data_IF_460059524285
#
_entry.id   IF_460059524285
#
_cell.length_a   1.000
_cell.length_b   1.000
_cell.length_c   1.000
_cell.angle_alpha   90.00
_cell.angle_beta   90.00
_cell.angle_gamma   90.00
#
_symmetry.space_group_name_H-M   'P 1'
#
loop_
_entity.id
_entity.type
_entity.pdbx_description
1 polymer ?
#
# COMPACT_ATOMS: atom_id res chain seq x y z
N UNK A 1 22.70 24.63 -65.95
CA UNK A 1 23.25 23.88 -64.44
C UNK A 1 22.30 24.68 -63.23
N UNK A 2 21.08 23.62 -62.96
CA UNK A 2 19.95 24.16 -62.04
C UNK A 2 21.19 23.77 -60.64
N UNK A 3 20.63 25.23 -59.43
CA UNK A 3 20.74 25.20 -58.65
C UNK A 3 19.44 24.88 -57.83
N UNK A 4 19.84 23.69 -57.22
CA UNK A 4 18.78 22.69 -56.43
C UNK A 4 18.96 23.56 -54.30
N UNK A 5 18.03 24.15 -54.22
CA UNK A 5 17.61 25.02 -52.74
C UNK A 5 17.11 24.17 -52.11
N UNK A 6 18.05 23.69 -51.14
CA UNK A 6 17.74 22.75 -50.20
C UNK A 6 16.96 23.62 -48.93
N UNK A 7 16.07 23.48 -49.13
CA UNK A 7 14.96 24.01 -47.86
C UNK A 7 14.85 23.26 -46.38
N UNK A 8 15.86 23.46 -45.85
CA UNK A 8 16.16 22.73 -44.03
C UNK A 8 14.54 23.13 -43.62
N UNK A 9 13.68 22.21 -43.43
CA UNK A 9 12.56 22.20 -42.45
C UNK A 9 12.77 21.55 -40.76
N UNK A 10 12.85 22.59 -40.03
CA UNK A 10 13.72 22.79 -38.56
C UNK A 10 11.82 22.26 -37.87
N UNK A 11 12.03 21.11 -38.13
CA UNK A 11 10.96 20.46 -36.64
C UNK A 11 10.76 21.22 -35.93
N UNK A 12 10.08 21.61 -34.99
CA UNK A 12 9.95 21.95 -33.81
C UNK A 12 9.68 20.42 -32.70
N UNK A 13 10.64 19.63 -32.58
CA UNK A 13 9.88 18.77 -31.75
C UNK A 13 9.70 19.37 -30.27
N UNK A 14 8.59 18.88 -29.97
CA UNK A 14 7.49 19.78 -28.44
C UNK A 14 8.02 18.21 -27.73
N UNK A 15 9.05 18.26 -26.55
CA UNK A 15 8.79 17.30 -26.08
C UNK A 15 7.95 17.51 -24.78
N UNK A 16 6.96 17.13 -24.93
CA UNK A 16 6.35 16.97 -23.41
C UNK A 16 7.20 16.19 -22.30
N UNK A 17 7.64 17.05 -21.66
CA UNK A 17 8.23 16.71 -20.29
C UNK A 17 6.83 15.70 -19.59
N UNK A 18 6.78 14.83 -19.32
CA UNK A 18 6.40 14.64 -18.62
C UNK A 18 6.81 14.32 -17.27
N UNK A 19 5.62 15.83 -16.38
CA UNK A 19 6.12 15.76 -15.05
C UNK A 19 5.67 14.57 -14.06
N UNK A 20 6.89 13.83 -13.51
CA UNK A 20 6.28 12.62 -12.51
C UNK A 20 5.96 13.49 -11.57
N UNK A 21 4.46 12.74 -11.49
CA UNK A 21 3.23 12.99 -10.77
C UNK A 21 3.64 12.73 -9.63
N UNK A 22 3.93 13.89 -8.16
CA UNK A 22 4.59 13.13 -7.32
C UNK A 22 3.21 12.34 -6.91
N UNK A 23 3.13 11.28 -6.08
CA UNK A 23 2.10 10.35 -5.90
C UNK A 23 1.29 10.86 -5.39
N UNK A 24 -0.24 11.17 -5.99
CA UNK A 24 -0.89 12.19 -5.46
C UNK A 24 -1.90 11.92 -4.28
N UNK A 25 -2.09 12.22 -2.89
CA UNK A 25 -2.65 11.82 -1.81
C UNK A 25 -4.49 11.90 -1.73
N UNK A 26 -4.41 11.23 -3.07
CA UNK A 26 -6.13 11.46 -2.97
C UNK A 26 -6.77 10.70 -1.75
N UNK A 27 -7.64 11.89 -1.30
CA UNK A 27 -9.05 11.25 -0.17
C UNK A 27 -9.95 11.11 -0.97
N UNK A 28 -10.95 10.74 -0.44
CA UNK A 28 -12.56 10.13 -0.25
C UNK A 28 -13.19 11.90 -0.98
N UNK A 29 -14.06 11.66 -1.55
CA UNK A 29 -14.33 12.62 -2.16
C UNK A 29 -13.42 13.68 -3.50
N UNK A 30 -12.29 13.39 -3.59
CA UNK A 30 -11.74 13.49 -5.02
C UNK A 30 -12.36 12.71 -5.86
N UNK A 31 -11.97 13.47 -6.96
CA UNK A 31 -12.19 13.06 -8.68
C UNK A 31 -10.95 12.61 -9.29
N UNK A 32 -10.98 11.61 -9.29
CA UNK A 32 -9.55 10.48 -9.88
C UNK A 32 -10.72 9.29 -11.45
N UNK A 33 -9.61 9.50 -12.12
CA UNK A 33 -9.60 8.19 -13.15
C UNK A 33 -9.02 6.66 -12.43
N UNK A 34 -9.92 5.90 -12.90
CA UNK A 34 -9.85 4.16 -12.38
C UNK A 34 -10.40 3.56 -13.87
N UNK A 35 -8.86 2.97 -14.37
CA UNK A 35 -9.17 2.05 -15.29
C UNK A 35 -9.90 2.63 -16.53
N UNK A 36 -9.65 3.85 -16.50
CA UNK A 36 -9.82 4.48 -18.09
C UNK A 36 -11.59 5.33 -17.53
N UNK A 37 -12.12 4.93 -16.18
CA UNK A 37 -13.03 5.38 -16.35
C UNK A 37 -13.15 6.39 -14.75
N UNK A 38 -14.01 8.41 -15.38
CA UNK A 38 -13.66 9.18 -14.06
C UNK A 38 -14.53 9.24 -13.43
N UNK A 39 -14.11 9.34 -11.61
CA UNK A 39 -15.44 8.98 -11.36
C UNK A 39 -14.83 9.81 -9.36
N UNK A 40 -16.18 9.65 -8.74
CA UNK A 40 -15.59 10.36 -7.33
C UNK A 40 -14.95 8.92 -6.36
N UNK A 41 -13.55 9.35 -5.78
CA UNK A 41 -13.90 8.51 -4.43
C UNK A 41 -14.63 8.16 -3.65
N UNK A 42 -14.98 7.22 -3.11
CA UNK A 42 -16.03 7.18 -2.55
C UNK A 42 -15.73 6.46 -0.95
N UNK A 43 -14.64 5.90 -1.45
CA UNK A 43 -13.98 5.24 0.40
C UNK A 43 -12.67 4.94 -0.01
N UNK A 44 -12.20 3.76 0.70
CA UNK A 44 -10.88 3.17 0.41
C UNK A 44 -11.14 1.91 1.24
N UNK A 45 -11.29 0.45 0.70
CA UNK A 45 -11.67 -0.73 0.98
C UNK A 45 -9.99 -1.63 1.51
N UNK A 46 -9.49 -1.79 2.53
CA UNK A 46 -8.66 -2.28 2.90
C UNK A 46 -8.24 -3.31 2.51
N UNK A 47 -7.22 -3.42 1.42
CA UNK A 47 -6.65 -4.96 0.93
C UNK A 47 -6.23 -5.73 2.00
N UNK A 48 -6.76 -6.93 2.30
CA UNK A 48 -6.04 -7.83 2.99
C UNK A 48 -5.16 -8.11 2.13
N UNK A 49 -3.74 -8.44 3.30
CA UNK A 49 -2.46 -9.09 3.02
C UNK A 49 -2.15 -7.87 2.25
N UNK A 50 -1.80 -6.51 1.92
CA UNK A 50 -1.40 -5.62 1.29
C UNK A 50 -1.56 -4.16 2.04
N UNK A 51 -0.67 -2.96 2.32
CA UNK A 51 -0.67 -1.74 2.97
C UNK A 51 -1.21 -0.88 2.21
N UNK A 52 -1.57 -1.01 1.01
CA UNK A 52 -2.31 -0.20 0.34
C UNK A 52 -3.59 -0.95 0.01
N UNK A 53 -5.01 0.09 0.30
CA UNK A 53 -6.38 -0.23 0.13
C UNK A 53 -6.41 -0.05 -1.08
N UNK A 54 -7.61 -0.30 -1.49
CA UNK A 54 -8.27 -0.43 -2.88
C UNK A 54 -9.00 0.96 -2.97
N UNK A 55 -8.68 2.29 -3.36
CA UNK A 55 -9.97 3.09 -3.60
C UNK A 55 -10.88 2.66 -4.51
N UNK A 56 -11.77 2.73 -3.83
CA UNK A 56 -13.02 2.60 -4.87
C UNK A 56 -13.70 3.63 -4.97
N UNK A 57 -13.68 4.00 -6.52
CA UNK A 57 -14.26 4.95 -7.56
C UNK A 57 -15.55 4.94 -7.68
N UNK A 58 -16.64 5.66 -7.26
CA UNK A 58 -18.00 5.69 -7.68
C UNK A 58 -18.18 6.45 -9.45
N UNK A 59 -18.88 5.60 -10.50
CA UNK A 59 -19.17 6.60 -11.58
C UNK A 59 -20.72 6.52 -11.62
N UNK A 60 -20.91 7.85 -11.96
CA UNK A 60 -22.32 7.52 -12.72
C UNK A 60 -22.37 7.93 -13.95
N UNK A 61 -23.29 7.29 -14.42
CA UNK A 61 -23.79 6.68 -16.06
C UNK A 61 -24.42 6.61 -16.40
N UNK A 62 -25.80 7.61 -17.02
CA UNK A 62 -27.17 7.14 -17.06
C UNK A 62 -28.01 6.69 -16.07
N UNK A 63 -28.11 7.25 -15.16
CA UNK A 63 -29.28 7.26 -13.69
C UNK A 63 -28.06 5.75 -12.99
N UNK A 64 -26.78 4.98 -13.93
CA UNK A 64 -26.89 3.98 -12.67
C UNK A 64 -25.54 4.56 -12.27
N UNK A 65 -25.01 3.90 -10.81
CA UNK A 65 -23.93 4.13 -10.37
C UNK A 65 -23.05 2.78 -10.51
N UNK A 66 -21.61 2.96 -10.86
CA UNK A 66 -20.71 1.94 -10.90
C UNK A 66 -18.94 2.35 -10.27
N UNK A 67 -18.87 0.81 -9.38
CA UNK A 67 -17.84 1.17 -8.17
C UNK A 67 -16.76 0.30 -9.02
N UNK A 68 -16.14 1.25 -9.42
CA UNK A 68 -14.49 0.59 -9.51
C UNK A 68 -13.33 0.79 -8.59
N UNK A 69 -12.81 -0.56 -8.11
CA UNK A 69 -11.50 -0.95 -7.66
C UNK A 69 -10.41 -0.61 -8.05
N UNK A 70 -9.81 0.69 -7.78
CA UNK A 70 -8.41 0.74 -8.42
C UNK A 70 -7.24 0.50 -7.10
N UNK A 71 -5.83 0.24 -7.16
CA UNK A 71 -4.83 0.63 -6.18
C UNK A 71 -4.36 2.21 -6.55
N UNK A 72 -3.63 2.58 -5.72
CA UNK A 72 -3.40 3.98 -5.63
C UNK A 72 -2.36 4.05 -7.00
N UNK A 73 -1.13 2.99 -7.78
CA UNK A 73 -0.64 3.26 -8.55
C UNK A 73 -1.61 3.48 -10.13
N UNK A 74 -2.88 3.10 -9.79
CA UNK A 74 -3.96 2.86 -11.21
C UNK A 74 -4.88 3.83 -10.93
N UNK A 75 -4.29 5.08 -10.02
CA UNK A 75 -5.59 6.11 -10.30
C UNK A 75 -4.37 6.94 -10.93
N UNK A 76 -5.12 8.02 -11.84
CA UNK A 76 -4.61 9.22 -12.12
C UNK A 76 -5.90 10.52 -11.62
N UNK A 77 -5.01 11.63 -11.87
CA UNK A 77 -5.92 12.71 -11.58
C UNK A 77 -6.76 13.48 -12.50
N UNK A 78 -7.94 13.18 -12.22
CA UNK A 78 -8.80 13.40 -13.15
C UNK A 78 -8.84 15.11 -13.42
N UNK A 79 -8.90 15.54 -14.72
CA UNK A 79 -8.74 17.05 -15.01
C UNK A 79 -10.31 17.25 -14.51
N UNK A 80 -10.28 19.01 -13.62
CA UNK A 80 -11.25 19.54 -12.80
C UNK A 80 -12.51 19.00 -13.76
N UNK A 81 -13.71 19.31 -13.15
CA UNK A 81 -15.11 18.75 -14.10
C UNK A 81 -15.29 20.50 -14.67
N UNK A 82 -15.21 20.05 -15.91
CA UNK A 82 -15.29 21.11 -16.71
C UNK A 82 -16.59 21.75 -16.27
N UNK A 83 -16.67 22.85 -15.19
CA UNK A 83 -17.90 23.65 -14.91
C UNK A 83 -18.71 23.60 -16.40
N UNK A 84 -20.10 22.45 -16.37
CA UNK A 84 -20.88 23.08 -18.34
C UNK A 84 -21.14 24.32 -17.55
N UNK A 85 -20.85 25.13 -18.55
CA UNK A 85 -21.62 26.61 -19.08
C UNK A 85 -22.57 27.22 -18.12
N UNK A 86 -22.04 27.76 -17.68
CA UNK A 86 -23.11 28.07 -16.24
C UNK A 86 -23.72 29.51 -17.16
N UNK A 87 -25.22 29.39 -17.89
CA UNK A 87 -25.68 30.79 -18.09
C UNK A 87 -26.06 31.19 -16.57
N UNK A 88 -25.42 32.53 -17.14
CA UNK A 88 -25.36 33.03 -15.54
C UNK A 88 -26.34 33.69 -14.83
N UNK A 89 -26.10 34.40 -13.31
CA UNK A 89 -26.70 35.68 -12.72
C UNK A 89 -25.70 35.95 -11.84
N UNK A 90 -25.38 36.84 -12.02
CA UNK A 90 -24.02 37.43 -10.99
C UNK A 90 -24.86 38.56 -9.91
N UNK A 91 -24.60 37.80 -8.44
CA UNK A 91 -25.07 39.12 -7.41
C UNK A 91 -23.72 38.99 -6.23
N UNK A 92 -23.19 40.51 -5.90
CA UNK A 92 -22.34 40.80 -5.72
C UNK A 92 -21.96 40.15 -3.89
N UNK A 93 -20.63 40.34 -3.58
CA UNK A 93 -19.76 40.10 -2.23
C UNK A 93 -19.98 40.65 -1.12
N UNK A 94 -19.78 40.17 0.04
CA UNK A 94 -19.32 41.07 1.28
C UNK A 94 -18.35 40.60 1.88
N UNK A 95 -17.73 41.25 2.65
CA UNK A 95 -16.47 41.59 3.18
C UNK A 95 -16.03 41.16 4.65
N UNK A 96 -15.27 40.94 4.77
CA UNK A 96 -13.90 40.39 5.80
C UNK A 96 -14.11 40.40 7.57
N UNK A 97 -13.93 39.41 8.04
CA UNK A 97 -12.44 39.86 8.99
C UNK A 97 -13.30 38.34 9.82
N UNK A 98 -11.96 38.02 10.81
CA UNK A 98 -11.44 38.13 12.11
C UNK A 98 -10.37 37.33 12.39
N UNK A 99 -9.39 37.79 13.22
CA UNK A 99 -8.14 37.62 13.63
C UNK A 99 -7.33 36.24 14.11
N UNK A 100 -6.33 35.65 14.01
CA UNK A 100 -5.18 34.67 14.55
C UNK A 100 -4.58 35.21 15.73
N UNK A 101 -5.03 35.02 17.03
CA UNK A 101 -4.31 34.81 17.71
C UNK A 101 -2.74 33.84 18.28
N UNK A 102 -1.75 34.07 18.44
CA UNK A 102 -0.71 33.05 18.50
C UNK A 102 -0.63 32.91 20.10
N UNK A 103 -0.04 32.26 20.30
CA UNK A 103 0.59 31.68 21.76
C UNK A 103 0.96 30.01 22.52
N UNK A 104 1.79 29.46 22.96
CA UNK A 104 1.93 28.53 23.78
C UNK A 104 2.62 26.94 23.98
N UNK A 105 3.78 27.12 23.48
CA UNK A 105 4.42 25.24 23.66
C UNK A 105 4.40 25.24 24.87
N UNK A 106 3.56 24.26 25.75
CA UNK A 106 3.61 23.14 26.63
C UNK A 106 3.45 22.03 26.18
N UNK A 107 3.75 20.71 25.86
CA UNK A 107 3.76 19.55 25.62
C UNK A 107 2.72 18.90 27.37
N UNK A 108 0.90 18.60 26.97
CA UNK A 108 0.54 18.16 28.00
C UNK A 108 0.32 16.53 28.18
N UNK A 109 0.42 15.99 29.30
CA UNK A 109 -0.07 14.65 29.45
C UNK A 109 -1.12 14.34 28.59
N UNK A 110 -0.66 13.25 27.78
CA UNK A 110 -1.65 12.79 26.42
C UNK A 110 -3.06 12.05 27.45
N UNK A 111 -4.12 13.00 27.62
CA UNK A 111 -5.39 12.54 28.20
C UNK A 111 -5.30 11.43 26.97
N UNK A 112 -5.37 10.65 27.00
CA UNK A 112 -6.06 9.96 25.64
C UNK A 112 -7.64 9.64 26.56
N UNK A 113 -8.13 9.72 25.10
CA UNK A 113 -9.62 9.69 24.89
C UNK A 113 -10.38 8.35 25.94
N UNK A 114 -10.44 8.28 27.15
CA UNK A 114 -10.73 6.66 28.38
C UNK A 114 -11.97 6.38 27.41
N UNK A 115 -12.37 6.28 26.27
CA UNK A 115 -13.15 5.69 25.59
C UNK A 115 -12.97 4.29 25.74
N UNK A 116 -13.98 3.07 25.92
CA UNK A 116 -13.42 1.63 26.26
C UNK A 116 -13.01 1.32 24.35
N UNK A 117 -11.20 1.23 24.37
CA UNK A 117 -10.73 0.86 22.47
C UNK A 117 -11.13 -0.75 22.69
N UNK A 118 -11.55 -1.39 23.74
CA UNK A 118 -11.71 -2.69 23.16
C UNK A 118 -12.78 -3.48 23.75
N UNK A 119 -14.32 -2.89 22.68
CA UNK A 119 -15.38 -3.11 22.51
C UNK A 119 -15.28 -4.25 21.45
N UNK A 120 -15.40 -5.18 21.81
CA UNK A 120 -15.48 -6.49 20.31
C UNK A 120 -15.88 -6.37 19.92
N UNK A 121 -14.95 -7.13 18.48
CA UNK A 121 -15.51 -6.77 16.74
C UNK A 121 -14.69 -4.91 16.25
N UNK A 122 -14.11 -4.77 17.72
CA UNK A 122 -13.35 -3.25 17.46
C UNK A 122 -11.97 -3.61 16.64
N UNK A 123 -11.63 -2.66 15.42
CA UNK A 123 -10.61 -2.22 14.71
C UNK A 123 -9.96 -1.33 15.11
N UNK A 124 -8.66 -2.02 15.42
CA UNK A 124 -6.86 -1.31 16.28
C UNK A 124 -6.14 -1.24 15.58
N UNK A 125 -5.24 -0.75 15.85
CA UNK A 125 -3.70 -0.81 15.73
C UNK A 125 -3.58 -1.45 16.92
N UNK A 126 -2.10 -2.38 16.72
CA UNK A 126 -2.19 -3.25 18.67
C UNK A 126 -0.43 -3.09 18.02
N UNK A 127 0.18 -2.80 19.14
CA UNK A 127 2.12 -2.74 19.06
C UNK A 127 2.72 -3.94 19.39
N UNK A 128 2.97 -4.03 18.41
CA UNK A 128 4.28 -5.41 18.39
C UNK A 128 5.59 -4.66 18.42
N UNK A 129 6.52 -4.91 19.44
CA UNK A 129 8.09 -4.50 18.83
C UNK A 129 7.75 -2.99 18.91
N UNK A 130 8.48 -2.13 18.24
CA UNK A 130 8.80 -0.98 17.34
C UNK A 130 7.47 -0.83 16.26
N UNK A 131 7.04 -1.30 16.17
CA UNK A 131 5.75 -1.42 14.55
C UNK A 131 4.69 -1.45 15.72
N UNK A 132 3.51 -0.86 14.75
CA UNK A 132 1.91 -0.78 14.83
C UNK A 132 1.46 -1.95 13.60
N UNK A 133 0.53 -2.81 14.21
CA UNK A 133 -0.28 -3.91 13.03
C UNK A 133 -1.74 -3.67 13.26
N UNK A 134 -2.67 -3.83 12.24
CA UNK A 134 -4.14 -4.18 12.64
C UNK A 134 -4.77 -4.85 13.23
N UNK A 135 -5.85 -4.97 13.86
CA UNK A 135 -5.67 -6.27 15.35
C UNK A 135 -7.43 -5.93 15.47
N UNK A 136 -8.13 -7.05 15.22
CA UNK A 136 -9.59 -6.86 15.87
C UNK A 136 -9.78 -7.30 17.21
N UNK A 137 -10.38 -6.99 18.04
CA UNK A 137 -10.55 -7.02 19.62
C UNK A 137 -11.74 -8.42 19.37
N UNK A 138 -11.03 -9.29 19.60
CA UNK A 138 -12.02 -10.77 20.05
C UNK A 138 -12.75 -10.72 21.43
N UNK A 139 -12.63 -9.93 22.45
CA UNK A 139 -13.15 -10.46 24.14
C UNK A 139 -12.91 -8.63 24.50
N UNK A 140 -14.03 -8.33 25.93
CA UNK A 140 -13.90 -7.01 26.65
C UNK A 140 -12.69 -7.25 27.28
N UNK A 141 -12.08 -6.21 28.07
CA UNK A 141 -11.12 -6.52 28.89
C UNK A 141 -11.22 -7.54 30.19
N UNK A 142 -9.67 -8.02 30.12
CA UNK A 142 -9.91 -8.82 31.35
C UNK A 142 -9.98 -8.20 32.73
N UNK A 143 -9.81 -8.57 33.68
CA UNK A 143 -9.41 -8.05 35.20
C UNK A 143 -8.42 -6.81 35.29
N UNK A 144 -7.72 -7.24 34.11
CA UNK A 144 -6.25 -6.36 34.28
C UNK A 144 -6.24 -4.99 33.06
N UNK A 145 -7.57 -5.14 32.63
CA UNK A 145 -7.88 -4.10 31.44
C UNK A 145 -7.09 -4.60 30.06
N UNK A 146 -6.64 -5.40 30.62
CA UNK A 146 -6.14 -5.71 28.28
C UNK A 146 -7.17 -6.80 27.72
N UNK A 147 -6.51 -6.49 26.87
CA UNK A 147 -7.70 -6.73 25.56
C UNK A 147 -7.29 -7.97 24.98
N UNK A 148 -7.95 -9.07 24.74
CA UNK A 148 -7.68 -9.78 23.94
C UNK A 148 -7.98 -9.73 22.34
N UNK A 149 -7.21 -9.36 21.28
CA UNK A 149 -7.00 -9.04 20.12
C UNK A 149 -6.29 -10.55 18.99
N UNK A 150 -6.86 -10.45 18.19
CA UNK A 150 -6.51 -10.96 16.85
C UNK A 150 -5.79 -10.25 15.46
N UNK A 151 -4.61 -10.77 15.26
CA UNK A 151 -3.91 -9.77 14.33
C UNK A 151 -4.43 -10.15 12.69
N UNK A 152 -5.02 -9.04 12.36
CA UNK A 152 -6.11 -9.60 10.87
C UNK A 152 -4.87 -9.73 10.13
N UNK A 153 -4.84 -11.08 9.16
CA UNK A 153 -4.29 -11.76 8.20
C UNK A 153 -3.35 -12.21 8.38
N UNK A 154 -3.43 -12.61 10.05
CA UNK A 154 -1.98 -13.37 10.96
C UNK A 154 -3.28 -14.61 10.99
N UNK A 155 -2.43 -16.03 11.65
CA UNK A 155 -3.13 -16.78 11.98
C UNK A 155 -3.20 -17.14 13.48
N UNK A 156 -4.41 -17.81 14.02
CA UNK A 156 -5.21 -17.64 15.54
C UNK A 156 -3.85 -17.88 16.53
N UNK A 157 -2.52 -18.23 16.38
CA UNK A 157 -1.35 -18.45 17.46
C UNK A 157 -1.44 -17.27 17.70
N UNK A 158 -1.07 -16.08 16.90
CA UNK A 158 -0.90 -14.43 16.95
C UNK A 158 -1.95 -14.40 18.16
N UNK A 159 -2.61 -14.50 18.47
CA UNK A 159 -4.08 -14.39 19.51
C UNK A 159 -3.21 -13.76 20.47
N UNK A 160 -3.46 -12.98 21.03
CA UNK A 160 -2.84 -11.98 22.44
C UNK A 160 -3.44 -10.96 23.32
N UNK A 161 -3.07 -10.86 24.86
CA UNK A 161 -3.47 -9.62 25.40
C UNK A 161 -2.79 -8.39 25.47
N UNK A 162 -3.36 -7.95 24.97
CA UNK A 162 -2.76 -6.00 24.64
C UNK A 162 -3.42 -5.37 25.66
N UNK A 163 -2.16 -4.42 26.32
CA UNK A 163 -2.77 -3.36 27.52
C UNK A 163 -3.22 -2.43 26.45
N UNK A 164 -3.77 -1.52 27.32
CA UNK A 164 -4.32 -0.21 26.25
C UNK A 164 -3.43 0.57 25.81
N UNK A 165 -2.21 0.63 26.38
CA UNK A 165 -1.37 1.72 26.10
C UNK A 165 -0.57 1.07 24.68
N UNK A 166 -0.81 -0.64 24.51
CA UNK A 166 -0.08 -0.70 23.40
C UNK A 166 -1.33 -0.80 22.31
N UNK A 167 -2.30 -0.41 22.54
CA UNK A 167 -3.66 -0.05 21.83
C UNK A 167 -3.65 1.34 21.27
N UNK A 168 -4.24 1.85 19.95
CA UNK A 168 -4.39 2.64 19.74
C UNK A 168 -5.67 2.72 18.72
N UNK A 169 -6.83 3.58 18.59
CA UNK A 169 -7.79 3.87 17.43
C UNK A 169 -6.48 4.14 15.96
N UNK A 170 -6.87 3.32 15.06
CA UNK A 170 -6.36 3.03 13.61
C UNK A 170 -6.40 4.32 13.54
N UNK A 171 -5.38 5.05 13.17
CA UNK A 171 -5.10 6.17 12.85
C UNK A 171 -5.06 6.38 11.06
N UNK A 172 -6.20 6.54 10.55
CA UNK A 172 -6.21 5.43 9.01
C UNK A 172 -7.75 5.48 8.19
N UNK A 173 -8.97 6.06 9.31
CA UNK A 173 -9.71 6.66 8.09
C UNK A 173 -9.41 8.08 7.46
N UNK A 174 -8.08 8.25 7.87
CA UNK A 174 -7.66 9.42 7.52
C UNK A 174 -6.10 9.78 7.64
N UNK A 175 -5.62 9.77 6.69
CA UNK A 175 -3.92 10.77 6.88
C UNK A 175 -2.84 9.97 6.83
N UNK A 176 -2.23 9.12 6.46
CA UNK A 176 -0.86 9.01 6.37
C UNK A 176 0.09 8.06 7.16
N UNK A 177 0.51 6.74 6.56
CA UNK A 177 1.50 5.91 7.09
C UNK A 177 2.61 6.54 5.88
N UNK A 178 3.70 7.13 6.21
CA UNK A 178 5.18 7.83 4.93
C UNK A 178 5.23 6.28 4.91
N UNK A 179 5.14 6.55 3.28
CA UNK A 179 5.64 6.08 2.42
C UNK A 179 6.66 6.19 2.28
N UNK A 180 7.74 4.47 1.91
CA UNK A 180 9.06 4.56 1.70
C UNK A 180 9.64 5.22 0.70
N UNK A 181 10.71 5.88 0.41
CA UNK A 181 11.29 6.72 -0.53
C UNK A 181 11.82 5.50 -1.32
N UNK A 182 10.50 5.86 -2.67
CA UNK A 182 10.88 5.05 -3.52
C UNK A 182 11.95 5.30 -3.99
N UNK A 183 13.30 4.35 -3.47
CA UNK A 183 14.31 4.85 -4.46
C UNK A 183 14.20 3.76 -6.08
N UNK A 184 14.45 5.06 -6.94
CA UNK A 184 14.79 4.86 -8.16
C UNK A 184 15.63 3.41 -8.39
N UNK A 185 15.73 2.63 -8.89
CA UNK A 185 16.80 1.69 -9.02
C UNK A 185 17.00 1.95 -10.34
N UNK A 186 17.55 2.80 -10.60
CA UNK A 186 18.33 3.60 -11.39
C UNK A 186 19.77 2.69 -10.85
N UNK A 187 19.55 1.08 -11.61
CA UNK A 187 20.45 0.61 -11.54
C UNK A 187 20.53 -0.86 -12.82
N UNK A 188 20.72 -0.27 -13.90
CA UNK A 188 20.46 -1.21 -15.14
C UNK A 188 21.64 -2.39 -14.97
N UNK A 189 21.00 -3.50 -14.16
CA UNK A 189 22.12 -4.68 -13.78
C UNK A 189 20.99 -6.02 -14.42
N UNK A 190 21.75 -6.56 -15.32
CA UNK A 190 21.06 -7.90 -16.21
C UNK A 190 19.93 -8.13 -15.75
N UNK A 191 18.71 -7.81 -16.02
CA UNK A 191 17.49 -8.77 -16.06
C UNK A 191 17.84 -9.84 -17.46
N UNK A 192 18.20 -11.07 -17.24
CA UNK A 192 18.01 -12.18 -17.93
C UNK A 192 18.19 -13.61 -17.28
N UNK A 193 17.85 -14.11 -16.24
CA UNK A 193 17.55 -15.59 -16.11
C UNK A 193 15.90 -15.67 -15.49
N UNK A 194 14.97 -15.34 -16.50
CA UNK A 194 13.86 -17.02 -15.92
C UNK A 194 13.91 -17.68 -16.65
N UNK A 195 14.13 -18.40 -15.20
CA UNK A 195 14.08 -20.20 -15.29
C UNK A 195 14.05 -21.00 -14.11
N UNK A 196 13.57 -22.77 -13.87
CA UNK A 196 14.20 -23.19 -12.98
C UNK A 196 15.32 -22.53 -12.10
N UNK A 197 14.36 -22.85 -10.93
CA UNK A 197 15.06 -22.84 -9.65
C UNK A 197 16.60 -23.46 -9.28
N UNK A 198 18.16 -23.03 -9.49
CA UNK A 198 18.48 -24.06 -9.17
C UNK A 198 18.21 -25.30 -7.81
N UNK A 199 18.75 -26.13 -7.95
CA UNK A 199 18.73 -26.97 -6.40
C UNK A 199 19.61 -26.27 -5.24
N UNK A 200 19.54 -26.28 -4.28
CA UNK A 200 20.34 -25.33 -3.31
C UNK A 200 19.68 -25.46 -1.73
N UNK A 201 20.07 -24.69 -0.73
CA UNK A 201 19.72 -23.90 0.13
C UNK A 201 19.67 -22.92 0.27
N UNK A 202 18.55 -22.22 0.60
CA UNK A 202 18.52 -20.74 0.56
C UNK A 202 18.02 -20.25 1.68
N UNK A 203 18.08 -18.76 1.96
CA UNK A 203 17.56 -18.26 2.60
C UNK A 203 16.71 -16.84 2.28
N UNK A 204 14.81 -17.36 3.05
CA UNK A 204 14.20 -16.94 2.44
C UNK A 204 13.71 -15.23 3.66
N UNK A 205 13.50 -14.22 2.89
CA UNK A 205 13.33 -12.70 3.28
C UNK A 205 12.01 -12.37 2.28
N UNK A 206 11.20 -11.63 3.42
CA UNK A 206 10.50 -10.66 3.01
C UNK A 206 10.61 -9.43 3.70
N UNK A 207 10.23 -8.26 2.63
CA UNK A 207 10.55 -6.89 2.60
C UNK A 207 9.02 -6.74 3.57
N UNK A 208 9.03 -5.89 4.72
CA UNK A 208 8.16 -6.10 5.77
C UNK A 208 7.39 -4.68 4.80
N UNK A 209 6.05 -4.27 5.29
CA UNK A 209 5.47 -2.59 4.75
C UNK A 209 6.75 -1.48 5.32
N UNK A 210 7.14 -1.63 6.26
CA UNK A 210 7.79 -0.78 6.61
C UNK A 210 9.77 -0.59 6.34
N UNK A 211 9.57 -1.49 4.97
CA UNK A 211 10.77 -1.65 4.19
C UNK A 211 12.34 -2.44 5.37
N UNK A 212 11.74 -2.85 6.56
CA UNK A 212 12.51 -4.04 7.33
C UNK A 212 12.54 -5.39 6.67
N UNK A 213 13.95 -5.93 6.43
CA UNK A 213 13.96 -7.34 5.90
C UNK A 213 13.50 -8.20 7.09
N UNK A 214 12.25 -9.43 6.86
CA UNK A 214 11.74 -9.75 7.92
C UNK A 214 12.49 -11.38 7.28
N UNK A 215 13.15 -12.67 8.19
CA UNK A 215 13.43 -13.30 7.89
C UNK A 215 12.50 -14.70 7.94
N UNK A 216 11.90 -15.27 6.76
CA UNK A 216 11.11 -16.16 6.96
C UNK A 216 11.05 -17.50 7.28
N UNK A 217 12.74 -17.85 6.98
CA UNK A 217 13.13 -19.38 7.31
C UNK A 217 13.92 -19.85 6.24
N UNK A 218 14.60 -21.04 6.17
CA UNK A 218 15.26 -21.82 5.19
C UNK A 218 14.30 -22.49 4.25
N UNK A 219 14.97 -22.42 2.57
CA UNK A 219 14.63 -23.19 1.63
C UNK A 219 15.33 -24.36 0.91
N UNK A 220 14.66 -25.45 1.36
CA UNK A 220 15.46 -26.35 0.74
C UNK A 220 15.17 -26.34 -0.96
N UNK A 221 15.79 -26.49 -2.21
CA UNK A 221 15.11 -27.13 -3.12
C UNK A 221 16.17 -28.10 -3.84
N UNK A 222 15.55 -29.29 -3.98
CA UNK A 222 15.99 -30.70 -4.37
C UNK A 222 15.91 -31.44 -5.35
N UNK A 223 16.02 -31.43 -6.91
CA UNK A 223 15.53 -32.47 -7.73
C UNK A 223 14.24 -31.38 -8.22
N UNK A 224 14.36 -30.18 -7.99
CA UNK A 224 13.44 -29.00 -8.81
C UNK A 224 12.31 -29.06 -8.01
N UNK A 225 12.15 -30.14 -6.60
CA UNK A 225 11.24 -29.74 -5.76
C UNK A 225 11.60 -28.56 -4.28
N UNK A 226 10.37 -27.98 -4.01
CA UNK A 226 10.81 -27.16 -2.59
C UNK A 226 10.37 -27.46 -1.63
N UNK A 227 11.04 -27.38 -0.66
CA UNK A 227 10.70 -27.55 0.69
C UNK A 227 11.04 -26.47 1.59
N UNK A 228 10.23 -26.13 2.66
CA UNK A 228 10.04 -25.34 3.51
C UNK A 228 10.41 -25.28 4.82
N UNK A 229 10.98 -25.91 5.80
CA UNK A 229 10.89 -26.37 7.02
C UNK A 229 9.93 -25.12 7.81
N UNK A 230 9.20 -25.43 8.89
CA UNK A 230 8.40 -24.14 9.75
C UNK A 230 7.55 -23.50 9.13
N UNK A 231 7.05 -23.44 7.62
CA UNK A 231 6.24 -22.74 7.10
C UNK A 231 4.57 -23.43 7.88
N UNK A 232 3.83 -21.96 8.20
CA UNK A 232 2.82 -22.47 8.77
C UNK A 232 1.49 -23.15 7.99
N UNK A 233 1.30 -23.79 9.13
CA UNK A 233 0.04 -24.79 8.85
C UNK A 233 -0.84 -23.98 7.90
N UNK A 234 -1.40 -24.83 6.73
CA UNK A 234 -2.46 -24.98 5.60
C UNK A 234 -1.54 -23.85 4.78
N UNK A 235 -0.35 -23.69 4.88
CA UNK A 235 0.41 -22.58 3.48
C UNK A 235 0.82 -23.72 2.57
N UNK A 236 0.95 -23.12 1.57
CA UNK A 236 1.38 -23.84 0.11
C UNK A 236 2.21 -23.50 -0.47
N UNK A 237 2.82 -23.93 -0.83
CA UNK A 237 4.37 -23.50 -2.32
C UNK A 237 3.33 -23.56 -3.50
N UNK A 238 3.55 -22.52 -4.32
CA UNK A 238 2.63 -22.68 -5.63
C UNK A 238 3.92 -22.80 -6.39
N UNK A 239 5.19 -22.36 -7.04
CA UNK A 239 6.25 -22.18 -7.52
C UNK A 239 7.68 -21.67 -7.02
N UNK A 240 8.92 -22.35 -7.61
CA UNK A 240 9.99 -21.71 -7.38
C UNK A 240 10.36 -21.25 -8.50
N UNK A 241 11.00 -20.33 -8.54
CA UNK A 241 11.89 -19.33 -10.04
C UNK A 241 13.03 -18.56 -9.81
N UNK A 242 13.95 -18.65 -10.47
CA UNK A 242 15.29 -18.07 -10.95
C UNK A 242 14.10 -16.62 -10.93
N UNK A 243 14.79 -15.51 -10.62
CA UNK A 243 14.78 -14.09 -10.47
C UNK A 243 15.58 -13.43 -11.38
N UNK A 244 17.07 -13.87 -11.23
CA UNK A 244 18.07 -12.94 -11.72
C UNK A 244 18.82 -13.64 -11.02
N UNK A 245 20.60 -12.71 -11.03
CA UNK A 245 21.70 -12.63 -10.06
C UNK A 245 21.89 -11.69 -9.46
N UNK A 246 22.27 -12.04 -8.34
CA UNK A 246 23.04 -10.68 -7.30
C UNK A 246 24.47 -11.16 -7.30
N UNK A 247 25.36 -10.17 -7.69
CA UNK A 247 27.01 -10.33 -7.49
C UNK A 247 27.06 -11.92 -7.86
N UNK A 248 26.83 -12.30 -9.48
CA UNK A 248 26.82 -14.17 -9.02
C UNK A 248 26.46 -15.01 -8.62
N UNK A 249 25.69 -14.70 -7.56
CA UNK A 249 24.85 -15.61 -6.64
C UNK A 249 23.56 -15.84 -7.43
N UNK A 250 22.15 -16.50 -7.58
CA UNK A 250 21.18 -17.02 -7.57
C UNK A 250 19.90 -16.26 -6.83
N UNK A 251 19.49 -15.39 -7.25
CA UNK A 251 18.34 -14.81 -6.58
C UNK A 251 16.78 -15.70 -6.90
N UNK A 252 16.02 -16.22 -5.88
CA UNK A 252 15.15 -17.53 -6.01
C UNK A 252 14.08 -16.69 -5.90
N UNK A 253 12.74 -16.41 -6.40
CA UNK A 253 11.32 -16.50 -5.87
C UNK A 253 10.56 -17.45 -5.46
N UNK A 254 9.84 -17.67 -4.38
CA UNK A 254 9.04 -18.72 -4.06
C UNK A 254 7.71 -18.11 -3.87
N UNK A 255 6.90 -18.24 -4.72
CA UNK A 255 5.55 -18.01 -4.65
C UNK A 255 4.94 -19.23 -3.75
N UNK A 256 3.83 -18.66 -2.69
CA UNK A 256 3.17 -19.26 -2.11
C UNK A 256 1.58 -18.84 -1.51
N UNK A 257 0.79 -19.77 -1.23
CA UNK A 257 -0.36 -18.83 -0.99
C UNK A 257 -0.49 -19.54 0.66
N UNK A 258 -0.77 -18.60 1.68
CA UNK A 258 -1.10 -18.72 2.74
C UNK A 258 -2.59 -19.88 2.92
N UNK A 259 -2.81 -19.78 4.84
CA UNK A 259 -3.74 -20.61 4.95
C UNK A 259 -5.17 -19.75 5.02
N UNK A 260 -5.39 -19.10 4.69
CA UNK A 260 -6.16 -17.47 4.51
C UNK A 260 -6.53 -17.29 3.07
N UNK A 261 -5.67 -18.06 2.50
CA UNK A 261 -6.08 -18.33 0.72
C UNK A 261 -5.49 -16.98 0.01
N UNK A 262 -4.12 -16.38 0.36
CA UNK A 262 -3.78 -15.19 -0.13
C UNK A 262 -2.53 -15.93 -0.94
N UNK A 263 -2.06 -15.29 -1.95
CA UNK A 263 -0.76 -15.67 -2.91
C UNK A 263 0.13 -14.20 -2.43
N UNK A 264 1.59 -14.63 -2.24
CA UNK A 264 2.27 -13.49 -1.76
C UNK A 264 3.52 -14.21 -2.34
N UNK A 265 5.09 -13.53 -2.45
CA UNK A 265 6.35 -13.69 -2.89
C UNK A 265 7.47 -13.48 -1.64
N UNK A 266 8.21 -14.74 -1.36
CA UNK A 266 9.32 -14.44 -0.76
C UNK A 266 10.61 -14.32 -1.80
N UNK A 267 11.46 -13.51 -1.34
CA UNK A 267 12.84 -13.52 -2.14
C UNK A 267 13.83 -14.40 -1.41
N UNK A 268 14.26 -15.09 -2.05
CA UNK A 268 15.27 -16.39 -1.22
C UNK A 268 16.82 -16.19 -1.72
N UNK A 269 17.61 -16.07 -0.92
CA UNK A 269 18.96 -16.02 -1.44
C UNK A 269 20.02 -16.94 -1.32
N UNK A 270 21.44 -17.58 -1.78
CA UNK A 270 21.94 -18.81 -1.11
C UNK A 270 22.24 -18.25 0.27
N UNK A 271 22.54 -19.60 1.38
CA UNK A 271 22.69 -19.96 2.72
C UNK A 271 23.93 -20.01 2.47
#
# INVERSE_FOLDING_TARGET
MPRISLSVLLGAIILLSGTDVAAQDYQVGDRAECSGQVGIIARFDPRVGWDEPFAVVEVKSSGTTYEFKCVPSQLKAAPPAQSAPSSGSTAPARKIGTKISAGGTATPPSTQPTGPLCKVGAKLEGQWGISWYSVTVLQPPNADGQCAVSFDGYGRDWDTLMAPDQLRPRTGLGVYARSPSARTVDDESEVAATGDAPDGDYRCHKISPGGQLMDIGDLTIQDGEATMPGMPDGWTILSVSLRGTKDGEPLVALDYRSSSGFNDRLDCVPD
#
